data_IF_792062377458
#
_entry.id   IF_792062377458
#
_cell.length_a   1.000
_cell.length_b   1.000
_cell.length_c   1.000
_cell.angle_alpha   90.00
_cell.angle_beta   90.00
_cell.angle_gamma   90.00
#
_symmetry.space_group_name_H-M   'P 1'
#
loop_
_entity.id
_entity.type
_entity.pdbx_description
1 polymer ?
#
# COMPACT_ATOMS: atom_id res chain seq x y z
N UNK A 1 -32.10 38.33 40.66
CA UNK A 1 -33.03 39.03 41.09
C UNK A 1 -34.16 37.52 40.96
N UNK A 2 -33.75 37.16 42.65
CA UNK A 2 -35.17 37.06 43.30
C UNK A 2 -36.29 36.25 42.52
N UNK A 3 -36.73 34.78 43.20
CA UNK A 3 -37.63 34.65 44.23
C UNK A 3 -37.23 33.17 44.30
N UNK A 4 -38.35 32.30 45.03
CA UNK A 4 -38.46 32.30 46.33
C UNK A 4 -39.03 31.17 46.92
N UNK A 5 -38.32 30.28 47.80
CA UNK A 5 -39.07 29.55 49.47
C UNK A 5 -40.15 28.70 49.25
N UNK A 6 -40.59 27.49 49.63
CA UNK A 6 -40.50 27.66 50.95
C UNK A 6 -40.65 25.62 51.01
N UNK A 7 -40.16 25.09 51.78
CA UNK A 7 -40.69 24.69 53.56
C UNK A 7 -42.37 24.26 53.44
N UNK A 8 -42.35 23.07 53.74
CA UNK A 8 -42.36 22.23 55.23
C UNK A 8 -42.52 20.63 55.40
N UNK A 9 -41.67 19.98 56.28
CA UNK A 9 -42.43 19.11 56.94
C UNK A 9 -43.98 18.73 56.87
N UNK A 10 -43.73 17.28 57.18
CA UNK A 10 -44.35 16.70 58.23
C UNK A 10 -44.24 14.93 58.84
N UNK A 11 -44.44 14.91 59.58
CA UNK A 11 -44.27 13.38 61.05
C UNK A 11 -45.22 12.40 60.59
N UNK A 12 -44.41 11.21 60.19
CA UNK A 12 -44.91 9.82 61.26
C UNK A 12 -46.30 9.53 60.91
N UNK A 13 -46.87 8.41 61.11
CA UNK A 13 -47.68 7.49 61.84
C UNK A 13 -47.11 6.52 61.21
N UNK A 14 -47.56 5.60 62.46
CA UNK A 14 -47.02 4.14 62.48
C UNK A 14 -47.97 3.00 62.60
N UNK A 15 -48.42 2.40 62.04
CA UNK A 15 -49.39 1.37 61.76
C UNK A 15 -48.99 0.04 61.47
N UNK A 16 -49.30 -0.89 62.51
CA UNK A 16 -49.18 -2.32 62.14
C UNK A 16 -49.87 -3.36 60.76
N UNK A 17 -48.41 -4.24 60.29
CA UNK A 17 -49.04 -5.11 59.44
C UNK A 17 -47.69 -6.03 59.76
N UNK A 18 -48.10 -7.05 60.05
CA UNK A 18 -47.62 -8.60 59.89
C UNK A 18 -47.83 -9.59 58.68
N UNK A 19 -46.99 -9.15 57.83
CA UNK A 19 -47.31 -10.82 56.33
C UNK A 19 -45.86 -11.05 56.13
N UNK A 20 -45.45 -12.09 56.48
CA UNK A 20 -44.14 -13.01 55.65
C UNK A 20 -44.01 -12.81 54.41
N UNK A 21 -42.64 -12.25 54.62
CA UNK A 21 -42.10 -12.49 53.32
C UNK A 21 -40.55 -13.37 53.73
N UNK A 22 -40.87 -14.69 52.52
CA UNK A 22 -39.60 -15.50 52.56
C UNK A 22 -38.88 -15.00 51.99
N UNK A 23 -37.42 -14.67 52.40
CA UNK A 23 -36.25 -14.43 51.99
C UNK A 23 -35.99 -15.68 50.99
N UNK A 24 -35.91 -15.13 49.57
CA UNK A 24 -35.11 -16.06 48.77
C UNK A 24 -34.05 -15.35 48.55
N UNK A 25 -32.77 -15.81 49.34
CA UNK A 25 -31.37 -15.27 49.01
C UNK A 25 -30.85 -16.17 47.37
N UNK A 26 -31.34 -15.07 46.74
CA UNK A 26 -30.76 -15.27 45.30
C UNK A 26 -29.49 -14.92 45.29
N UNK A 27 -28.29 -16.40 45.17
CA UNK A 27 -26.97 -15.75 44.93
C UNK A 27 -26.98 -15.74 43.21
N UNK A 28 -26.68 -14.70 42.99
CA UNK A 28 -26.60 -14.34 41.71
C UNK A 28 -24.80 -14.66 41.57
N UNK A 29 -24.77 -15.81 41.35
CA UNK A 29 -23.19 -16.20 40.46
C UNK A 29 -22.98 -15.17 39.18
N UNK A 30 -22.03 -14.75 39.45
CA UNK A 30 -21.57 -13.77 38.04
C UNK A 30 -20.68 -15.11 37.08
N UNK A 31 -21.20 -15.82 36.59
CA UNK A 31 -20.33 -16.89 35.70
C UNK A 31 -19.95 -15.50 34.61
N UNK A 32 -18.44 -15.20 35.27
CA UNK A 32 -17.68 -14.67 34.26
C UNK A 32 -17.30 -15.48 33.50
N UNK A 33 -17.56 -15.20 32.07
CA UNK A 33 -17.45 -16.26 31.01
C UNK A 33 -15.95 -15.09 30.47
N UNK A 34 -14.68 -15.89 30.82
CA UNK A 34 -13.60 -15.68 29.91
C UNK A 34 -13.78 -16.25 28.39
N UNK A 35 -14.22 -15.16 27.47
CA UNK A 35 -13.85 -15.55 26.61
C UNK A 35 -12.65 -15.96 26.09
N UNK A 36 -12.00 -16.64 25.84
CA UNK A 36 -10.52 -17.23 25.26
C UNK A 36 -10.72 -16.76 23.81
N UNK A 37 -9.58 -15.68 23.97
CA UNK A 37 -9.22 -14.77 22.60
C UNK A 37 -8.53 -16.31 22.12
N UNK A 38 -8.72 -17.15 20.89
CA UNK A 38 -8.27 -18.13 20.07
C UNK A 38 -6.64 -17.27 20.05
N UNK A 39 -5.59 -18.33 20.16
CA UNK A 39 -4.60 -17.84 19.54
C UNK A 39 -4.27 -17.22 18.12
N UNK A 40 -3.41 -16.41 18.22
CA UNK A 40 -3.46 -16.14 16.63
C UNK A 40 -2.74 -17.23 15.36
N UNK A 41 -2.82 -17.54 14.47
CA UNK A 41 -2.36 -18.87 13.83
C UNK A 41 -1.20 -18.37 13.73
N UNK A 42 -0.36 -20.39 14.02
CA UNK A 42 0.87 -20.22 14.05
C UNK A 42 1.56 -19.87 12.35
N UNK A 43 3.09 -19.14 12.24
CA UNK A 43 3.57 -19.60 10.84
C UNK A 43 2.96 -20.51 10.11
N UNK A 44 3.15 -21.79 10.36
CA UNK A 44 3.35 -23.11 9.89
C UNK A 44 1.42 -22.80 9.13
N UNK A 45 0.19 -22.38 10.10
CA UNK A 45 -0.66 -22.41 10.04
C UNK A 45 -1.42 -21.72 8.43
N UNK A 46 -0.09 -20.05 8.74
CA UNK A 46 -0.50 -19.28 7.77
C UNK A 46 0.09 -19.64 6.36
N UNK A 47 1.43 -20.24 6.59
CA UNK A 47 1.96 -20.62 5.40
C UNK A 47 1.11 -21.44 4.25
N UNK A 48 0.74 -22.81 4.91
CA UNK A 48 -0.39 -23.66 4.26
C UNK A 48 -1.66 -23.19 3.96
N UNK A 49 -2.19 -21.97 4.47
CA UNK A 49 -2.84 -21.44 3.90
C UNK A 49 -2.89 -20.62 2.61
N UNK A 50 -1.85 -20.32 2.75
CA UNK A 50 -1.22 -18.88 1.59
C UNK A 50 -0.93 -20.12 0.37
N UNK A 51 -0.18 -20.98 1.00
CA UNK A 51 0.09 -21.66 -0.21
C UNK A 51 -0.93 -22.71 -1.21
N UNK A 52 -2.21 -22.83 -0.42
CA UNK A 52 -3.59 -23.39 -0.77
C UNK A 52 -3.92 -22.63 -1.56
N UNK A 53 -4.26 -21.41 -1.36
CA UNK A 53 -4.46 -19.74 -1.58
C UNK A 53 -3.70 -20.00 -3.03
N UNK A 54 -2.80 -20.07 -3.18
CA UNK A 54 -1.86 -19.78 -4.53
C UNK A 54 -2.43 -20.75 -5.66
N UNK A 55 -2.45 -22.30 -4.92
CA UNK A 55 -3.05 -23.14 -5.69
C UNK A 55 -4.41 -23.32 -6.45
N UNK A 56 -5.15 -23.03 -5.57
CA UNK A 56 -6.52 -23.08 -5.67
C UNK A 56 -7.30 -21.98 -6.29
N UNK A 57 -6.69 -20.32 -5.44
CA UNK A 57 -7.90 -19.32 -5.72
C UNK A 57 -7.77 -18.96 -7.79
N UNK A 58 -9.36 -19.33 -8.09
CA UNK A 58 -8.89 -18.48 -9.31
C UNK A 58 -7.90 -17.52 -9.71
N UNK A 59 -8.15 -16.59 -8.92
CA UNK A 59 -7.01 -14.56 -9.09
C UNK A 59 -5.82 -15.35 -8.64
N UNK A 60 -5.03 -16.54 -8.30
CA UNK A 60 -3.92 -16.80 -8.23
C UNK A 60 -3.40 -18.14 -9.45
N UNK A 61 -4.29 -18.54 -9.98
CA UNK A 61 -4.01 -19.46 -11.14
C UNK A 61 -3.56 -18.50 -12.39
N UNK A 62 -3.17 -19.13 -13.77
CA UNK A 62 -2.84 -18.61 -14.74
C UNK A 62 -1.48 -17.68 -14.81
N UNK A 63 -1.09 -17.54 -13.37
CA UNK A 63 0.24 -16.13 -13.12
C UNK A 63 1.11 -16.66 -14.29
N UNK A 64 1.70 -17.88 -14.33
CA UNK A 64 2.88 -18.09 -15.14
C UNK A 64 4.26 -18.19 -14.25
N UNK A 65 5.19 -17.87 -14.49
CA UNK A 65 6.16 -17.85 -13.30
C UNK A 65 6.22 -16.62 -12.41
N UNK A 66 6.61 -16.82 -11.11
CA UNK A 66 6.07 -16.38 -10.36
C UNK A 66 7.13 -16.32 -8.97
N UNK A 67 7.79 -15.15 -8.51
CA UNK A 67 7.95 -14.91 -6.80
C UNK A 67 7.13 -14.76 -5.76
N UNK A 68 7.10 -15.08 -4.95
CA UNK A 68 5.93 -14.31 -3.69
C UNK A 68 6.93 -14.71 -2.46
N UNK A 69 7.36 -13.69 -1.28
CA UNK A 69 7.32 -13.69 -0.18
C UNK A 69 6.66 -12.42 0.66
N UNK A 70 6.21 -13.26 1.93
CA UNK A 70 5.91 -12.21 3.13
C UNK A 70 6.76 -12.08 4.20
N UNK A 71 6.90 -11.11 4.58
CA UNK A 71 7.66 -10.71 5.77
C UNK A 71 7.22 -9.82 6.78
N UNK A 72 8.16 -9.76 7.69
CA UNK A 72 8.08 -7.88 8.80
C UNK A 72 9.14 -7.44 9.03
N UNK A 73 9.28 -6.47 10.02
CA UNK A 73 10.49 -5.37 9.89
C UNK A 73 11.52 -6.22 10.34
N UNK A 74 12.18 -7.68 10.34
CA UNK A 74 13.15 -8.52 11.19
C UNK A 74 13.31 -8.99 10.10
N UNK A 75 12.93 -8.90 8.85
CA UNK A 75 13.47 -10.46 7.63
C UNK A 75 11.67 -11.24 7.06
N UNK A 76 12.57 -11.83 5.60
CA UNK A 76 11.71 -12.81 5.53
C UNK A 76 10.68 -13.89 5.68
N UNK A 77 9.61 -14.10 6.31
CA UNK A 77 8.79 -14.88 7.29
C UNK A 77 8.44 -16.39 6.34
N UNK A 78 8.03 -16.32 4.87
CA UNK A 78 7.93 -17.40 4.29
C UNK A 78 7.91 -16.65 2.60
N UNK A 79 8.46 -17.41 2.00
CA UNK A 79 8.76 -17.23 0.45
C UNK A 79 8.52 -18.45 -0.40
N UNK A 80 8.04 -18.21 -1.66
CA UNK A 80 7.98 -19.51 -2.40
C UNK A 80 8.32 -18.90 -3.89
N UNK A 81 8.34 -20.06 -5.23
CA UNK A 81 8.13 -19.34 -6.56
C UNK A 81 7.58 -20.64 -7.36
N UNK A 82 6.75 -20.63 -8.57
CA UNK A 82 6.41 -21.03 -9.31
C UNK A 82 7.28 -20.62 -10.58
N UNK A 83 7.74 -22.06 -11.38
CA UNK A 83 8.82 -21.87 -11.94
C UNK A 83 10.14 -21.88 -12.19
N UNK A 84 10.64 -20.72 -12.65
CA UNK A 84 12.28 -21.03 -12.42
C UNK A 84 12.82 -19.69 -12.66
N UNK A 85 12.22 -19.18 -13.52
CA UNK A 85 12.81 -17.76 -14.19
C UNK A 85 12.74 -16.14 -13.36
N UNK A 86 11.70 -16.38 -12.34
CA UNK A 86 11.99 -15.28 -11.43
C UNK A 86 12.20 -16.48 -10.19
N UNK A 87 12.77 -15.31 -9.18
CA UNK A 87 13.56 -15.50 -7.41
C UNK A 87 13.73 -14.63 -7.17
N UNK A 88 14.00 -14.90 -5.62
CA UNK A 88 14.47 -13.32 -4.81
C UNK A 88 16.20 -13.10 -5.13
N UNK A 89 16.70 -13.12 -6.35
CA UNK A 89 17.39 -11.93 -6.58
C UNK A 89 17.66 -11.91 -8.06
N UNK A 90 16.31 -12.35 -8.91
CA UNK A 90 16.23 -11.90 -10.21
C UNK A 90 15.85 -10.62 -10.63
N UNK A 91 16.62 -9.84 -11.39
CA UNK A 91 16.56 -8.36 -11.69
C UNK A 91 15.31 -8.35 -12.20
N UNK A 92 14.15 -7.63 -12.41
CA UNK A 92 12.59 -7.97 -13.06
C UNK A 92 12.14 -5.94 -12.97
N UNK A 93 11.71 -5.52 -13.87
CA UNK A 93 11.35 -4.14 -14.38
C UNK A 93 9.99 -4.04 -13.30
N UNK A 94 10.25 -2.42 -12.41
CA UNK A 94 9.03 -2.59 -11.27
C UNK A 94 7.78 -1.86 -12.44
N UNK A 95 8.16 -1.34 -13.35
CA UNK A 95 7.15 -0.10 -14.39
C UNK A 95 6.74 0.57 -12.97
N UNK A 96 5.48 1.24 -12.91
CA UNK A 96 4.56 1.56 -11.62
C UNK A 96 5.04 1.61 -9.98
N UNK A 97 5.68 0.49 -10.17
CA UNK A 97 5.84 0.46 -8.83
C UNK A 97 7.23 1.59 -8.35
N UNK A 98 7.74 1.37 -9.12
CA UNK A 98 8.72 2.71 -8.97
C UNK A 98 8.57 4.13 -7.98
N UNK A 99 7.16 4.45 -8.45
CA UNK A 99 6.58 5.30 -7.79
C UNK A 99 6.55 5.25 -6.08
N UNK A 100 6.41 4.42 -5.40
CA UNK A 100 6.68 4.04 -4.15
C UNK A 100 8.18 4.93 -3.57
N UNK A 101 8.88 3.79 -4.66
CA UNK A 101 10.82 4.70 -4.02
C UNK A 101 10.53 5.88 -4.55
N UNK A 102 10.47 6.35 -5.20
CA UNK A 102 9.98 7.69 -5.89
C UNK A 102 9.66 8.47 -5.03
N UNK A 103 8.66 8.31 -4.39
CA UNK A 103 7.68 8.68 -3.12
C UNK A 103 8.73 8.76 -1.32
N UNK A 104 9.64 7.41 -1.57
CA UNK A 104 10.25 7.66 -0.40
C UNK A 104 11.33 8.52 -0.50
N UNK A 105 12.02 8.96 -1.65
CA UNK A 105 13.29 9.38 -2.45
C UNK A 105 12.69 11.41 -2.07
N UNK A 106 11.81 11.15 -2.63
CA UNK A 106 11.07 12.80 -2.20
C UNK A 106 11.08 12.85 -0.70
N UNK A 107 10.10 12.58 -0.15
CA UNK A 107 9.75 12.44 1.35
C UNK A 107 11.46 12.71 2.08
N UNK A 108 11.94 11.23 1.66
CA UNK A 108 13.64 12.06 2.32
C UNK A 108 14.36 12.99 2.43
N UNK A 109 14.53 13.44 0.64
CA UNK A 109 14.97 14.79 0.51
C UNK A 109 14.09 16.10 1.22
N UNK A 110 12.95 16.06 1.38
CA UNK A 110 12.44 17.17 2.05
C UNK A 110 12.60 16.50 3.73
N UNK A 111 12.97 15.39 4.62
CA UNK A 111 13.53 15.46 5.75
C UNK A 111 11.97 15.04 6.05
N UNK A 112 11.25 14.63 5.80
CA UNK A 112 9.78 14.46 6.11
C UNK A 112 9.24 15.58 5.92
N UNK A 113 9.08 16.60 5.44
CA UNK A 113 8.45 17.72 5.26
C UNK A 113 8.09 18.45 3.95
N UNK A 114 7.23 17.14 2.90
CA UNK A 114 7.38 17.37 2.00
C UNK A 114 5.99 19.29 1.78
N UNK A 115 6.93 19.79 0.71
CA UNK A 115 6.12 20.87 0.35
C UNK A 115 4.22 20.72 -0.01
N UNK A 116 3.57 21.76 -0.49
CA UNK A 116 2.23 21.38 -1.27
C UNK A 116 2.48 21.26 -2.54
N UNK A 117 3.16 21.39 -3.12
CA UNK A 117 3.74 21.35 -4.61
C UNK A 117 4.06 19.92 -4.83
N UNK A 118 4.90 19.54 -4.09
CA UNK A 118 5.36 18.10 -3.61
C UNK A 118 4.44 17.08 -3.24
N UNK A 119 3.59 17.58 -2.46
CA UNK A 119 2.20 16.67 -2.11
C UNK A 119 1.61 16.31 -3.45
N UNK A 120 1.51 17.56 -4.33
CA UNK A 120 0.25 17.37 -5.09
C UNK A 120 0.92 16.57 -6.45
N UNK A 121 1.96 16.98 -6.81
CA UNK A 121 2.90 15.67 -7.13
C UNK A 121 2.58 14.59 -7.14
N UNK A 122 3.06 14.13 -5.84
CA UNK A 122 3.60 12.42 -5.13
C UNK A 122 1.62 12.00 -4.94
N UNK A 123 1.23 12.55 -5.11
CA UNK A 123 -0.35 12.66 -5.35
C UNK A 123 -1.75 12.84 -6.47
N UNK A 124 -0.60 12.72 -7.60
CA UNK A 124 -0.97 12.40 -9.01
C UNK A 124 -1.82 14.22 -9.19
N UNK A 125 -2.11 14.89 -9.07
CA UNK A 125 -3.01 16.33 -8.75
C UNK A 125 -1.74 17.49 -9.87
N UNK A 126 -0.82 18.02 -9.68
CA UNK A 126 -0.36 18.75 -10.42
C UNK A 126 -0.81 19.18 -11.69
N UNK A 127 -1.44 18.72 -12.29
CA UNK A 127 -2.16 18.78 -13.95
C UNK A 127 -1.03 18.09 -14.62
N UNK A 128 -0.16 17.76 -14.57
CA UNK A 128 1.35 16.90 -15.99
C UNK A 128 0.83 15.43 -15.77
N UNK A 129 0.01 15.26 -16.73
CA UNK A 129 -0.53 14.00 -16.58
C UNK A 129 -0.55 13.25 -18.34
N UNK A 130 0.45 14.16 -19.56
CA UNK A 130 0.49 13.71 -20.31
C UNK A 130 1.80 12.69 -20.66
N UNK A 131 2.15 12.41 -19.88
CA UNK A 131 3.72 11.18 -19.68
C UNK A 131 3.75 10.10 -20.72
N UNK A 132 3.79 9.73 -22.07
CA UNK A 132 4.06 8.89 -22.29
C UNK A 132 5.53 7.93 -21.95
N UNK A 133 5.87 7.27 -21.23
CA UNK A 133 6.85 6.52 -21.01
C UNK A 133 7.82 5.46 -22.34
N UNK A 134 7.03 5.34 -23.02
CA UNK A 134 7.27 4.85 -24.30
C UNK A 134 8.20 5.21 -25.13
N UNK A 135 8.09 7.01 -25.11
CA UNK A 135 8.54 7.89 -25.79
C UNK A 135 10.18 8.27 -25.02
N UNK A 136 10.63 7.55 -23.83
CA UNK A 136 11.21 7.94 -22.87
C UNK A 136 12.61 7.02 -23.34
N UNK A 137 13.85 7.56 -23.92
CA UNK A 137 14.53 6.56 -23.93
C UNK A 137 15.91 6.41 -22.52
N UNK A 138 16.42 5.17 -22.78
CA UNK A 138 17.65 4.74 -21.62
C UNK A 138 18.35 5.55 -21.89
N UNK A 139 18.60 6.74 -22.75
CA UNK A 139 20.06 7.64 -22.34
C UNK A 139 19.30 9.02 -22.87
N UNK A 140 18.13 9.26 -22.54
CA UNK A 140 17.46 10.81 -21.96
C UNK A 140 18.42 11.14 -20.86
N UNK A 141 17.82 12.47 -20.42
CA UNK A 141 18.27 12.99 -19.74
C UNK A 141 16.57 13.17 -18.40
N UNK A 142 16.34 13.70 -17.75
CA UNK A 142 14.88 13.43 -17.31
C UNK A 142 14.24 14.79 -17.72
N UNK A 143 15.16 15.81 -18.28
CA UNK A 143 14.25 17.09 -18.80
C UNK A 143 14.33 16.34 -20.35
N UNK A 144 15.01 15.99 -20.92
CA UNK A 144 14.97 15.37 -22.72
C UNK A 144 13.33 14.44 -22.67
N UNK A 145 13.48 13.35 -21.55
CA UNK A 145 12.27 12.49 -21.47
C UNK A 145 10.74 13.31 -21.03
N UNK A 146 11.03 14.30 -20.75
CA UNK A 146 9.71 15.27 -20.01
C UNK A 146 9.29 16.17 -21.59
N UNK A 147 10.55 16.32 -22.45
CA UNK A 147 10.55 17.39 -23.33
C UNK A 147 10.07 16.30 -24.77
N UNK A 148 9.71 15.08 -24.65
CA UNK A 148 9.35 14.29 -26.03
C UNK A 148 7.91 14.21 -26.05
N UNK A 149 7.64 14.58 -27.65
CA UNK A 149 5.69 14.58 -27.84
C UNK A 149 5.12 15.70 -27.29
N UNK A 150 4.07 14.76 -26.44
CA UNK A 150 3.19 15.52 -25.10
C UNK A 150 3.60 15.34 -23.64
N UNK A 151 4.54 14.86 -23.62
CA UNK A 151 5.01 14.44 -22.05
C UNK A 151 4.97 15.83 -21.12
N UNK A 152 5.55 16.61 -21.26
CA UNK A 152 5.62 18.00 -21.04
C UNK A 152 4.13 19.00 -20.83
N UNK A 153 3.18 18.19 -21.46
CA UNK A 153 1.67 18.83 -21.26
C UNK A 153 1.15 19.05 -20.21
N UNK A 154 1.26 20.46 -19.78
CA UNK A 154 0.01 20.94 -18.53
C UNK A 154 -1.41 21.14 -18.86
N UNK A 155 -2.13 20.79 -17.91
CA UNK A 155 -3.67 20.52 -18.34
C UNK A 155 -3.92 21.30 -17.26
N UNK A 156 -4.20 22.52 -17.28
CA UNK A 156 -4.90 23.41 -15.87
C UNK A 156 -5.97 23.13 -15.28
N UNK A 157 -6.88 22.41 -15.72
CA UNK A 157 -8.21 22.01 -15.64
C UNK A 157 -8.07 20.35 -14.56
N UNK A 158 -6.64 20.10 -14.75
CA UNK A 158 -6.45 19.11 -14.04
C UNK A 158 -5.65 19.40 -12.64
N UNK A 159 -5.06 20.50 -12.64
CA UNK A 159 -4.69 20.71 -11.40
C UNK A 159 -5.62 20.38 -10.16
N UNK A 160 -5.50 19.96 -9.08
CA UNK A 160 -6.14 19.25 -7.42
C UNK A 160 -6.82 18.44 -7.65
N UNK A 161 -6.89 17.80 -8.84
CA UNK A 161 -7.76 16.65 -9.66
C UNK A 161 -6.63 15.44 -9.61
N UNK A 162 -6.85 14.21 -9.23
CA UNK A 162 -6.10 12.60 -9.21
C UNK A 162 -6.32 12.62 -10.83
N UNK A 163 -5.21 12.48 -11.14
CA UNK A 163 -5.26 12.05 -12.57
C UNK A 163 -3.91 11.01 -12.77
N UNK A 164 -3.96 9.73 -12.95
CA UNK A 164 -3.03 8.78 -12.91
C UNK A 164 -2.15 8.59 -13.65
N UNK A 165 -0.56 9.72 -13.61
CA UNK A 165 0.12 9.05 -15.11
C UNK A 165 1.50 9.34 -14.35
N UNK A 166 2.62 9.37 -14.69
CA UNK A 166 4.65 9.16 -14.80
C UNK A 166 4.72 11.16 -15.06
N UNK A 167 3.90 11.97 -15.42
CA UNK A 167 4.36 13.31 -15.75
C UNK A 167 4.44 14.24 -14.47
N UNK A 168 4.11 14.15 -13.15
CA UNK A 168 3.55 14.42 -12.23
C UNK A 168 5.05 14.48 -11.66
N UNK A 169 5.51 13.05 -11.29
CA UNK A 169 6.72 12.78 -10.82
C UNK A 169 8.00 13.47 -11.66
N UNK A 170 8.13 13.16 -13.07
CA UNK A 170 9.09 13.70 -14.29
C UNK A 170 9.14 15.21 -13.82
N UNK A 171 8.17 15.91 -13.76
CA UNK A 171 7.91 17.50 -14.00
C UNK A 171 8.73 17.44 -12.45
N UNK A 172 8.64 16.76 -11.63
CA UNK A 172 8.60 16.70 -9.69
C UNK A 172 10.16 16.88 -9.91
N UNK A 173 10.50 15.91 -10.47
CA UNK A 173 12.21 16.04 -10.52
C UNK A 173 13.19 16.97 -11.17
N UNK A 174 12.36 17.71 -12.53
CA UNK A 174 12.41 18.71 -12.98
C UNK A 174 13.03 19.92 -11.89
N UNK A 175 12.15 19.90 -11.35
CA UNK A 175 11.90 21.29 -9.93
C UNK A 175 12.67 21.16 -8.72
N UNK A 176 13.13 19.76 -8.54
CA UNK A 176 14.16 19.79 -7.54
C UNK A 176 15.36 19.72 -8.26
N UNK A 177 15.72 20.01 -9.40
CA UNK A 177 16.87 20.78 -10.31
C UNK A 177 17.44 19.70 -10.71
N UNK A 178 16.89 18.17 -10.81
CA UNK A 178 17.45 17.52 -11.63
C UNK A 178 17.18 16.70 -12.73
N UNK A 179 16.52 17.95 -13.33
CA UNK A 179 16.49 17.89 -14.73
C UNK A 179 17.22 17.51 -15.95
N UNK A 180 18.45 18.15 -15.75
CA UNK A 180 19.89 17.46 -16.60
C UNK A 180 20.24 16.15 -16.20
N UNK A 181 19.95 14.97 -15.09
CA UNK A 181 20.08 14.15 -14.63
C UNK A 181 19.59 12.91 -15.68
N UNK A 182 20.63 11.86 -15.94
CA UNK A 182 20.20 10.98 -16.83
C UNK A 182 20.43 9.63 -15.73
N UNK A 183 20.00 8.41 -16.25
CA UNK A 183 20.01 7.33 -15.40
C UNK A 183 20.81 7.04 -14.50
N UNK A 184 21.99 7.43 -14.74
CA UNK A 184 23.26 6.92 -13.55
C UNK A 184 23.21 8.48 -12.78
N UNK A 185 23.37 9.61 -13.00
CA UNK A 185 23.11 10.53 -12.10
C UNK A 185 22.20 10.62 -11.34
N UNK A 186 20.91 10.03 -11.65
CA UNK A 186 19.98 10.05 -10.74
C UNK A 186 20.16 8.49 -10.17
N UNK A 187 20.43 7.33 -10.31
CA UNK A 187 20.90 6.13 -9.20
C UNK A 187 22.31 6.75 -8.57
N UNK A 188 23.27 7.43 -8.50
CA UNK A 188 23.96 7.78 -7.89
C UNK A 188 23.19 9.20 -6.49
N UNK A 189 22.56 9.78 -6.97
CA UNK A 189 21.59 10.46 -6.14
C UNK A 189 20.53 9.70 -4.91
N UNK A 190 19.70 8.47 -5.82
CA UNK A 190 19.32 7.86 -5.01
C UNK A 190 19.71 7.02 -4.53
N UNK A 191 20.80 6.30 -4.47
CA UNK A 191 21.77 5.72 -3.33
C UNK A 191 21.60 6.02 -2.46
N UNK A 192 22.34 7.83 -2.53
CA UNK A 192 23.09 8.89 -1.76
C UNK A 192 21.96 8.68 -0.92
N UNK A 193 20.62 9.35 -1.21
CA UNK A 193 19.33 9.51 -0.33
C UNK A 193 18.64 8.59 0.51
N UNK A 194 18.77 7.26 -0.25
CA UNK A 194 18.17 5.98 0.49
C UNK A 194 19.01 5.37 1.07
N UNK A 195 20.49 5.22 1.05
CA UNK A 195 21.29 4.22 1.19
C UNK A 195 21.84 5.53 3.02
N UNK A 196 21.47 6.69 2.92
CA UNK A 196 22.40 7.83 4.23
C UNK A 196 21.41 8.25 4.74
N UNK A 197 20.16 7.90 4.70
CA UNK A 197 19.62 8.18 5.61
C UNK A 197 19.20 8.07 6.95
N UNK A 198 19.53 9.55 7.91
CA UNK A 198 19.72 9.48 9.26
C UNK A 198 19.04 8.15 10.36
N UNK A 199 19.67 7.43 10.77
CA UNK A 199 18.80 6.57 11.77
C UNK A 199 18.53 5.04 11.63
N UNK A 200 19.28 5.13 10.19
CA UNK A 200 19.28 3.32 9.33
C UNK A 200 19.93 2.48 9.96
N UNK A 201 19.88 1.20 10.30
CA UNK A 201 20.50 0.41 10.94
C UNK A 201 21.57 -0.30 10.30
N UNK A 202 21.11 -0.60 8.84
CA UNK A 202 22.40 -1.10 8.20
C UNK A 202 22.76 0.02 7.03
N UNK A 203 23.12 1.47 7.73
CA UNK A 203 23.12 2.39 6.58
C UNK A 203 24.54 2.28 5.74
N UNK A 204 24.70 2.96 4.40
CA UNK A 204 26.08 2.78 3.40
C UNK A 204 25.85 1.92 2.64
N UNK A 205 24.91 0.67 2.70
CA UNK A 205 24.40 0.00 1.82
C UNK A 205 23.22 0.12 0.99
N UNK A 206 23.56 0.50 -0.93
CA UNK A 206 22.48 0.18 -1.55
C UNK A 206 21.22 -0.64 -1.64
N UNK A 207 20.38 -0.40 -2.30
CA UNK A 207 19.07 -1.32 -1.95
C UNK A 207 19.48 -2.30 -3.45
N UNK A 208 19.87 -2.00 -4.57
CA UNK A 208 19.88 -2.57 -5.68
C UNK A 208 19.14 -2.12 -6.63
N UNK A 209 18.20 -1.03 -6.20
CA UNK A 209 16.87 -0.48 -6.86
C UNK A 209 17.52 0.73 -7.83
N UNK A 210 17.23 0.53 -9.01
CA UNK A 210 17.67 1.68 -10.22
C UNK A 210 17.50 1.31 -11.25
N UNK A 211 17.25 2.83 -11.39
CA UNK A 211 16.60 3.90 -12.79
C UNK A 211 17.27 2.74 -13.92
N UNK A 212 16.82 2.28 -15.17
CA UNK A 212 17.25 1.86 -16.05
C UNK A 212 16.99 2.38 -17.39
N UNK A 213 16.00 3.75 -17.32
CA UNK A 213 15.81 4.98 -17.93
C UNK A 213 15.02 5.97 -17.09
N UNK A 214 15.56 7.44 -17.29
CA UNK A 214 15.00 8.97 -16.26
C UNK A 214 13.64 8.69 -15.91
N UNK A 215 13.10 7.81 -15.48
CA UNK A 215 11.77 8.16 -15.60
C UNK A 215 11.16 7.72 -13.95
N UNK A 216 11.25 8.84 -13.06
CA UNK A 216 10.90 8.34 -11.53
C UNK A 216 9.73 7.50 -11.76
N UNK A 217 8.44 7.62 -12.30
CA UNK A 217 7.05 6.93 -12.61
C UNK A 217 7.69 5.21 -12.73
N UNK A 218 8.10 5.17 -13.69
CA UNK A 218 8.46 3.46 -13.83
C UNK A 218 9.59 2.91 -14.71
N UNK A 219 10.57 3.65 -14.43
CA UNK A 219 12.18 3.50 -14.94
C UNK A 219 12.82 2.51 -14.22
N UNK A 220 12.15 2.11 -12.95
CA UNK A 220 13.19 0.86 -12.20
C UNK A 220 13.40 0.01 -12.48
N UNK A 221 13.87 -0.99 -12.03
CA UNK A 221 14.41 -2.19 -11.66
C UNK A 221 15.18 -2.44 -10.59
N UNK A 222 14.44 -3.73 -10.21
CA UNK A 222 15.35 -3.86 -8.72
C UNK A 222 15.20 -5.68 -8.50
N UNK A 223 15.87 -6.24 -7.34
CA UNK A 223 15.46 -7.48 -7.47
C UNK A 223 14.25 -7.71 -6.16
N UNK A 224 13.42 -8.83 -6.21
CA UNK A 224 12.51 -8.92 -4.86
C UNK A 224 13.34 -9.09 -3.34
N UNK A 225 14.39 -9.33 -3.39
CA UNK A 225 15.16 -8.80 -2.11
C UNK A 225 15.52 -7.65 -1.95
N UNK A 226 16.29 -6.69 -2.69
CA UNK A 226 16.36 -5.59 -2.48
C UNK A 226 15.01 -4.32 -2.27
N UNK A 227 13.83 -5.00 -2.76
CA UNK A 227 12.66 -4.27 -2.70
C UNK A 227 12.53 -4.82 -1.32
N UNK A 228 12.36 -5.95 -1.17
CA UNK A 228 11.53 -6.37 0.41
C UNK A 228 12.87 -5.81 1.07
N UNK A 229 14.12 -5.13 1.42
CA UNK A 229 14.82 -5.15 2.37
C UNK A 229 14.20 -3.06 2.17
N UNK A 230 13.71 -2.37 1.23
CA UNK A 230 12.99 -1.47 1.15
C UNK A 230 11.78 -1.34 2.09
N UNK A 231 10.65 -2.09 1.62
CA UNK A 231 9.79 -2.16 2.87
C UNK A 231 10.28 -2.46 3.59
N UNK A 232 10.19 -2.93 4.37
CA UNK A 232 11.58 -3.44 5.30
C UNK A 232 12.02 -2.26 6.32
N UNK A 233 12.70 -1.18 5.64
CA UNK A 233 12.96 0.40 6.00
C UNK A 233 11.85 1.11 5.92
N UNK A 234 10.74 1.10 5.54
CA UNK A 234 9.22 1.70 5.68
C UNK A 234 8.96 1.36 6.97
N UNK A 235 8.48 -0.10 6.96
CA UNK A 235 7.67 -0.93 8.50
C UNK A 235 8.51 -0.30 9.52
N UNK A 236 9.89 -0.63 9.72
CA UNK A 236 11.00 0.06 10.64
C UNK A 236 10.97 1.32 10.97
N UNK A 237 10.50 2.56 10.65
CA UNK A 237 10.18 3.76 10.50
C UNK A 237 11.56 4.69 9.90
N UNK A 238 12.62 3.36 9.24
CA UNK A 238 13.67 4.15 9.22
C UNK A 238 13.48 4.85 7.86
N UNK A 239 12.75 4.89 7.17
CA UNK A 239 12.43 6.15 6.51
C UNK A 239 11.39 7.06 6.88
N UNK A 240 11.08 7.98 6.30
CA UNK A 240 9.90 9.01 6.87
C UNK A 240 8.77 8.74 6.20
N UNK A 241 8.85 8.38 4.99
CA UNK A 241 7.40 7.95 4.48
C UNK A 241 6.76 6.97 5.10
N UNK A 242 7.50 5.80 5.67
CA UNK A 242 7.24 5.25 6.55
C UNK A 242 5.82 5.30 7.69
N UNK A 243 6.34 6.51 8.19
CA UNK A 243 6.06 7.21 9.16
C UNK A 243 4.52 7.69 8.57
N UNK A 244 4.28 8.39 7.45
CA UNK A 244 3.64 9.23 6.43
C UNK A 244 2.36 8.08 5.93
N UNK A 245 2.89 6.56 6.09
CA UNK A 245 1.30 5.56 4.67
C UNK A 245 0.53 5.98 5.76
N UNK A 246 -0.34 6.13 4.79
CA UNK A 246 -1.78 6.35 4.97
C UNK A 246 -2.33 8.06 5.24
N UNK A 247 -1.32 8.93 5.59
CA UNK A 247 -1.21 10.33 4.98
C UNK A 247 -1.90 10.96 3.45
N UNK A 248 -2.14 12.03 3.25
CA UNK A 248 -2.48 12.82 2.26
C UNK A 248 -3.20 11.80 1.48
N UNK A 249 -4.04 10.78 1.47
CA UNK A 249 -4.85 10.37 0.60
C UNK A 249 -6.10 10.83 0.27
N UNK A 250 -6.20 10.77 -1.36
CA UNK A 250 -7.30 11.18 -1.67
C UNK A 250 -8.05 10.42 -2.46
N UNK A 251 -9.35 10.36 -3.15
CA UNK A 251 -10.18 9.47 -3.30
C UNK A 251 -9.69 9.56 -5.50
N UNK A 252 -9.80 8.36 -5.96
CA UNK A 252 -9.56 8.38 -7.10
C UNK A 252 -10.36 7.75 -8.18
N UNK A 253 -11.98 7.59 -7.75
CA UNK A 253 -12.86 6.96 -9.00
C UNK A 253 -13.46 7.95 -9.39
N UNK A 254 -13.50 8.59 -10.86
CA UNK A 254 -13.88 9.32 -11.23
C UNK A 254 -15.91 9.29 -11.01
N UNK A 255 -16.50 8.00 -11.04
CA UNK A 255 -17.38 7.83 -11.19
C UNK A 255 -18.06 8.17 -8.94
N UNK A 256 -17.26 8.21 -8.72
CA UNK A 256 -17.44 8.67 -7.32
C UNK A 256 -16.80 9.58 -6.34
N UNK A 257 -15.98 9.83 -7.55
CA UNK A 257 -14.71 11.50 -6.26
C UNK A 257 -14.67 12.08 -7.99
N UNK A 258 -15.42 13.50 -8.03
CA UNK A 258 -15.70 14.84 -8.34
C UNK A 258 -14.27 15.23 -8.77
N UNK A 259 -13.48 14.77 -7.73
CA UNK A 259 -12.01 16.02 -7.91
C UNK A 259 -11.22 14.66 -8.74
N UNK A 260 -11.75 13.27 -9.28
CA UNK A 260 -11.13 12.53 -10.17
C UNK A 260 -11.09 12.50 -11.48
N UNK A 261 -10.05 12.07 -12.18
CA UNK A 261 -10.04 12.76 -14.23
C UNK A 261 -10.01 11.23 -14.59
N UNK A 262 -8.51 10.15 -14.14
CA UNK A 262 -8.77 8.98 -14.74
C UNK A 262 -7.60 8.52 -13.67
N UNK A 263 -8.08 6.93 -13.57
CA UNK A 263 -7.62 6.21 -12.44
C UNK A 263 -7.17 4.67 -13.41
N UNK A 264 -5.65 3.86 -13.55
CA UNK A 264 -5.98 2.49 -13.57
C UNK A 264 -6.41 1.37 -12.57
N UNK A 265 -6.59 1.42 -11.36
CA UNK A 265 -7.22 0.77 -10.48
C UNK A 265 -8.45 0.89 -11.01
N UNK A 266 -8.42 -1.23 -10.18
CA UNK A 266 -9.39 -1.92 -10.42
C UNK A 266 -10.49 -1.87 -9.77
N UNK A 267 -10.34 -1.27 -8.67
CA UNK A 267 -11.35 -0.87 -7.69
C UNK A 267 -11.15 0.91 -7.27
N UNK A 268 -12.20 1.45 -6.24
CA UNK A 268 -11.65 2.44 -5.44
C UNK A 268 -11.07 3.08 -4.43
N UNK A 269 -9.71 2.37 -5.02
CA UNK A 269 -8.77 2.75 -3.77
C UNK A 269 -8.31 4.05 -3.89
N UNK A 270 -7.65 4.79 -2.54
CA UNK A 270 -7.25 5.90 -2.42
C UNK A 270 -5.75 5.71 -3.18
N UNK A 271 -5.22 7.21 -3.40
CA UNK A 271 -3.86 7.45 -3.49
C UNK A 271 -3.22 8.50 -2.48
N UNK A 272 -2.07 8.20 -2.34
CA UNK A 272 -1.46 8.80 -1.43
C UNK A 272 0.26 9.20 -2.05
N UNK A 273 1.60 9.43 -1.24
CA UNK A 273 2.23 9.73 -1.68
C UNK A 273 2.92 8.89 -2.52
N UNK A 274 2.38 8.76 -3.62
CA UNK A 274 2.99 7.67 -4.65
C UNK A 274 2.68 5.90 -4.66
N UNK A 275 1.55 5.91 -3.56
CA UNK A 275 1.35 4.37 -3.79
C UNK A 275 0.04 4.54 -3.52
N UNK A 276 -0.82 3.31 -3.32
CA UNK A 276 -2.17 3.24 -3.39
C UNK A 276 -2.57 2.37 -2.43
N UNK A 277 -3.48 2.79 -1.41
CA UNK A 277 -4.38 2.48 -0.67
C UNK A 277 -5.57 1.45 -0.58
N UNK A 278 -5.37 0.40 -0.30
CA UNK A 278 -6.13 -1.02 -0.91
C UNK A 278 -7.67 -0.66 0.39
N UNK A 279 -8.45 0.46 0.56
CA UNK A 279 -9.36 0.64 1.40
C UNK A 279 -10.83 0.97 0.90
N UNK A 280 -11.24 0.15 -0.26
CA UNK A 280 -12.53 -0.07 -0.87
C UNK A 280 -13.30 -0.72 -0.21
N UNK A 281 -14.84 -0.79 -0.07
CA UNK A 281 -15.46 -1.22 0.68
C UNK A 281 -14.98 -2.99 0.89
N UNK A 282 -15.14 -3.37 1.89
CA UNK A 282 -14.63 -4.94 1.66
C UNK A 282 -12.83 -4.93 1.91
N UNK A 283 -11.81 -3.94 1.68
CA UNK A 283 -10.80 -3.85 1.56
C UNK A 283 -9.77 -3.97 2.73
N UNK A 284 -8.45 -4.16 2.80
CA UNK A 284 -7.59 -4.45 3.99
C UNK A 284 -7.22 -3.32 4.95
N UNK A 285 -7.28 -2.28 3.56
CA UNK A 285 -6.23 -1.00 3.98
C UNK A 285 -5.32 -1.24 3.81
N UNK A 286 -4.44 -2.25 3.21
CA UNK A 286 -3.54 -2.34 2.38
C UNK A 286 -2.46 -1.10 1.65
N UNK A 287 -1.49 -0.57 2.18
CA UNK A 287 -0.57 0.24 1.18
C UNK A 287 -0.02 -0.74 -0.13
N UNK A 288 0.14 0.07 -1.41
CA UNK A 288 0.48 -1.10 -2.44
C UNK A 288 0.74 -0.23 -3.72
N UNK A 289 1.93 -0.66 -4.23
CA UNK A 289 2.09 0.18 -5.80
C UNK A 289 2.46 -0.74 -6.90
N UNK A 290 1.28 -1.41 -7.05
CA UNK A 290 1.25 -2.34 -8.45
C UNK A 290 1.84 -1.61 -10.09
N UNK A 291 2.92 -2.54 -10.60
CA UNK A 291 3.54 -2.77 -11.71
C UNK A 291 3.05 -3.11 -12.88
N UNK A 292 2.81 -2.50 -14.08
CA UNK A 292 2.36 -3.08 -15.34
C UNK A 292 2.66 -4.27 -15.47
N UNK A 293 4.42 -4.90 -15.37
CA UNK A 293 4.48 -6.13 -15.52
C UNK A 293 4.04 -7.39 -14.64
N UNK A 294 3.38 -6.50 -13.55
CA UNK A 294 2.79 -7.46 -12.32
C UNK A 294 3.71 -7.72 -11.09
N UNK A 295 4.59 -6.83 -11.13
CA UNK A 295 5.30 -6.54 -9.75
C UNK A 295 4.24 -5.81 -9.05
N UNK A 296 3.91 -6.26 -7.66
CA UNK A 296 3.17 -6.26 -6.67
C UNK A 296 3.57 -5.98 -5.19
N UNK A 297 4.15 -5.20 -4.98
CA UNK A 297 4.58 -5.12 -3.20
C UNK A 297 3.37 -4.73 -2.39
N UNK A 298 3.39 -4.51 -1.05
CA UNK A 298 2.57 -4.82 -0.14
C UNK A 298 2.92 -4.39 0.89
N UNK A 299 2.59 -3.13 1.92
CA UNK A 299 2.58 -2.90 3.61
C UNK A 299 1.15 -3.22 4.11
N UNK A 300 1.00 -4.27 5.03
CA UNK A 300 -0.29 -3.95 6.25
C UNK A 300 -1.17 -2.99 6.26
N UNK A 301 -1.76 -2.48 5.96
CA UNK A 301 -2.49 -1.27 7.34
C UNK A 301 -1.94 -1.03 8.53
N UNK A 302 -1.90 -2.29 9.26
CA UNK A 302 -1.05 -1.99 10.80
C UNK A 302 0.43 -1.99 10.48
N UNK A 303 0.92 -2.18 9.26
CA UNK A 303 2.66 -1.72 9.08
C UNK A 303 3.09 -3.27 9.89
N UNK A 304 2.85 -4.12 10.15
CA UNK A 304 3.34 -4.87 10.73
C UNK A 304 4.19 -6.29 10.00
N UNK A 305 3.53 -6.17 8.66
CA UNK A 305 4.12 -7.15 7.15
C UNK A 305 4.21 -6.72 6.42
N UNK A 306 5.23 -6.91 5.91
CA UNK A 306 4.72 -6.38 4.02
C UNK A 306 4.82 -8.07 3.12
N UNK A 307 4.76 -7.62 1.98
CA UNK A 307 5.26 -8.92 0.97
C UNK A 307 5.26 -8.40 -0.24
N UNK A 308 5.61 -9.34 -1.44
CA UNK A 308 5.30 -9.22 -2.63
C UNK A 308 4.98 -10.38 -3.47
N UNK A 309 4.69 -9.69 -4.60
CA UNK A 309 4.08 -11.16 -5.45
C UNK A 309 4.70 -10.36 -6.80
N UNK A 310 6.06 -11.13 -7.43
CA UNK A 310 6.95 -10.69 -8.36
C UNK A 310 6.54 -11.25 -10.12
N UNK A 311 6.23 -10.76 -10.61
CA UNK A 311 6.42 -11.42 -12.25
C UNK A 311 6.69 -9.92 -12.98
N UNK A 312 7.39 -10.93 -14.30
CA UNK A 312 8.21 -9.93 -15.18
C UNK A 312 6.81 -10.30 -16.77
N UNK A 313 5.26 -10.31 -16.32
CA UNK A 313 4.58 -10.49 -17.83
C UNK A 313 4.29 -9.22 -18.56
N UNK A 314 4.38 -9.86 -20.04
CA UNK A 314 4.32 -8.19 -21.31
C UNK A 314 2.77 -8.91 -21.19
N UNK A 315 1.83 -8.08 -20.78
CA UNK A 315 0.84 -8.67 -21.02
C UNK A 315 -0.92 -7.67 -19.89
N UNK A 316 -1.92 -7.43 -20.86
CA UNK A 316 -2.81 -6.53 -20.08
C UNK A 316 -2.84 -6.76 -18.49
N UNK A 317 -3.39 -5.42 -18.14
CA UNK A 317 -3.50 -5.70 -16.70
C UNK A 317 -2.84 -6.70 -15.93
N UNK A 318 -1.18 -7.22 -16.30
CA UNK A 318 -0.56 -8.14 -15.02
C UNK A 318 -0.59 -7.70 -13.83
N UNK A 319 -0.34 -6.40 -13.72
CA UNK A 319 -0.98 -6.04 -12.23
C UNK A 319 -2.18 -6.02 -11.35
N UNK A 320 -3.42 -6.14 -12.01
CA UNK A 320 -4.44 -6.41 -11.88
C UNK A 320 -4.73 -7.73 -11.30
N UNK A 321 -4.35 -8.75 -11.86
CA UNK A 321 -4.23 -10.38 -11.48
C UNK A 321 -3.49 -10.83 -10.11
N UNK A 322 -2.15 -9.90 -10.37
CA UNK A 322 -1.13 -9.63 -9.45
C UNK A 322 -1.45 -9.25 -7.90
N UNK A 323 -2.47 -8.26 -8.13
CA UNK A 323 -3.09 -7.65 -6.76
C UNK A 323 -4.09 -8.17 -6.43
N UNK A 324 -5.13 -8.75 -7.15
CA UNK A 324 -6.05 -9.80 -6.54
C UNK A 324 -5.67 -10.80 -5.97
N UNK A 325 -4.89 -11.51 -6.34
CA UNK A 325 -4.10 -12.72 -5.87
C UNK A 325 -3.26 -12.11 -4.68
N UNK A 326 -2.44 -11.21 -4.62
CA UNK A 326 -1.63 -10.74 -3.37
C UNK A 326 -2.61 -10.75 -2.36
N UNK A 327 -4.25 -10.02 -2.42
CA UNK A 327 -5.48 -9.65 -1.16
C UNK A 327 -5.53 -10.79 -0.80
N UNK A 328 -5.53 -12.10 -1.56
CA UNK A 328 -6.20 -13.15 -1.37
C UNK A 328 -4.90 -13.53 -0.34
N UNK A 329 -3.70 -13.77 -0.66
CA UNK A 329 -2.49 -14.35 -0.26
C UNK A 329 -2.37 -13.67 1.24
N UNK A 330 -2.48 -12.20 1.06
CA UNK A 330 -2.48 -11.54 2.48
C UNK A 330 -3.25 -11.83 3.54
N UNK A 331 -4.89 -11.83 2.41
CA UNK A 331 -6.09 -12.41 3.86
C UNK A 331 -5.83 -13.93 4.29
N UNK A 332 -5.34 -14.71 3.36
CA UNK A 332 -4.96 -16.32 3.43
C UNK A 332 -3.87 -16.29 5.17
N UNK A 333 -2.92 -14.93 4.99
CA UNK A 333 -1.64 -14.97 5.98
C UNK A 333 -2.00 -14.27 7.23
N UNK A 334 -2.91 -13.00 6.64
CA UNK A 334 -3.60 -12.87 7.99
C UNK A 334 -4.76 -13.78 8.92
N UNK A 335 -5.57 -14.58 8.57
CA UNK A 335 -6.41 -15.20 8.91
C UNK A 335 -6.31 -17.00 9.62
N UNK A 336 -5.44 -17.36 8.68
CA UNK A 336 -4.85 -18.88 9.07
C UNK A 336 -5.53 -19.60 8.21
N UNK A 337 -6.24 -19.24 7.00
CA UNK A 337 -7.32 -20.13 6.22
C UNK A 337 -6.95 -19.75 4.96
N UNK A 338 -7.09 -20.54 4.19
CA UNK A 338 -7.08 -20.56 2.62
C UNK A 338 -8.37 -19.53 2.24
N UNK A 339 -8.08 -18.93 1.19
CA UNK A 339 -8.81 -17.81 0.33
C UNK A 339 -9.40 -18.51 -1.19
N UNK A 340 -10.16 -19.31 -0.94
CA UNK A 340 -10.91 -19.82 -2.91
C UNK A 340 -12.19 -19.84 -2.23
N UNK A 341 -13.22 -20.37 -2.75
CA UNK A 341 -14.58 -20.48 -2.85
C UNK A 341 -14.61 -21.96 -2.40
N UNK A 342 -15.56 -22.06 -0.63
CA UNK A 342 -15.65 -23.87 -0.75
C UNK A 342 -16.01 -24.28 -2.00
N UNK A 343 -15.38 -25.91 -2.65
CA UNK A 343 -16.39 -26.48 -3.46
C UNK A 343 -17.83 -26.64 -3.39
N UNK A 344 -17.95 -25.51 -4.48
CA UNK A 344 -19.59 -25.70 -4.90
C UNK A 344 -20.18 -24.10 -5.00
N UNK A 345 -19.65 -23.31 -5.04
CA UNK A 345 -20.57 -21.95 -5.08
C UNK A 345 -19.50 -21.66 -6.61
N UNK A 346 -20.39 -21.37 -7.69
CA UNK A 346 -20.64 -21.19 -8.79
C UNK A 346 -19.06 -20.24 -9.31
N UNK A 347 -19.13 -20.18 -10.67
CA UNK A 347 -17.57 -19.07 -11.16
C UNK A 347 -18.65 -18.16 -11.57
N UNK A 348 -18.46 -17.03 -11.59
CA UNK A 348 -18.76 -15.64 -12.15
C UNK A 348 -17.53 -15.41 -12.86
N UNK A 349 -17.33 -15.88 -14.14
CA UNK A 349 -16.42 -15.67 -14.90
C UNK A 349 -16.20 -14.15 -15.15
N UNK A 350 -14.90 -14.00 -14.81
CA UNK A 350 -14.08 -12.47 -15.42
C UNK A 350 -14.09 -12.61 -16.93
N UNK A 351 -14.83 -12.94 -18.04
CA UNK A 351 -14.10 -12.74 -19.40
C UNK A 351 -13.35 -11.65 -19.44
N UNK A 352 -12.10 -12.09 -20.35
CA UNK A 352 -11.06 -10.98 -21.41
C UNK A 352 -10.99 -9.73 -20.88
#
# INVERSE_FOLDING_TARGET
>A
MTQARHARNIRAFAGFGRLGSAALVASTTWVVTTTALAAPPSLATRRAAVESTLAHAASCQHLGDYYWEIGDAGGVLMRGQQGQRIGANKTVRLASASKWVFGAYVVERAKGKPTPAEIEALTMRSGYDGLNPLLCNRNDTVQSCFERGRNATFTPGHVGRFSYNGGHDQKLLIDLGLGRADAEALNNDLDRQLANTPGLRDGGQPLGIRYLAPEPAGGMIATPAGYGQFLRRLIRGEYQLGKMLGQHAVCTEPGTCPTAVSTPAAQPWHYALNYWIEDQPGGDGAFSSAGAFGFYPWITADKRYYGMLVRETLGPRAYVRSAACGALIRRAFADGKPQHPAEGAGSADFAD
#
